data_IF_789329455493
#
_entry.id   IF_789329455493
#
_cell.length_a   1.000
_cell.length_b   1.000
_cell.length_c   1.000
_cell.angle_alpha   90.00
_cell.angle_beta   90.00
_cell.angle_gamma   90.00
#
_symmetry.space_group_name_H-M   'P 1'
#
loop_
_entity.id
_entity.type
_entity.pdbx_description
1 polymer ?
#
# COMPACT_ATOMS: atom_id res chain seq x y z
N UNK A 1 -12.30 -6.63 -8.73
CA UNK A 1 -12.04 -5.50 -9.53
C UNK A 1 -10.59 -5.86 -10.36
N UNK A 2 -10.76 -5.90 -11.79
CA UNK A 2 -9.67 -6.36 -12.47
C UNK A 2 -8.77 -4.33 -12.46
N UNK A 3 -7.48 -4.45 -12.29
CA UNK A 3 -6.51 -3.76 -11.79
C UNK A 3 -5.79 -2.98 -13.37
N UNK A 4 -6.15 -2.22 -13.84
CA UNK A 4 -5.84 -1.39 -14.99
C UNK A 4 -4.24 -0.73 -15.27
N UNK A 5 -3.34 -1.67 -15.59
CA UNK A 5 -2.14 -1.46 -15.57
C UNK A 5 -1.56 -0.33 -16.49
N UNK A 6 -0.67 0.33 -16.40
CA UNK A 6 -0.28 1.31 -17.28
C UNK A 6 1.13 1.84 -16.88
N UNK A 7 2.45 2.31 -17.26
CA UNK A 7 3.64 2.46 -17.71
C UNK A 7 4.08 3.81 -17.39
N UNK A 8 4.70 4.09 -16.26
CA UNK A 8 5.52 5.30 -15.70
C UNK A 8 6.11 5.67 -17.41
N UNK A 9 6.45 7.20 -17.06
CA UNK A 9 7.44 8.17 -18.25
C UNK A 9 8.98 7.03 -17.86
N UNK A 10 8.96 6.87 -16.92
CA UNK A 10 10.59 5.77 -17.04
C UNK A 10 10.01 4.52 -16.99
N UNK A 11 9.07 3.99 -17.41
CA UNK A 11 9.12 2.63 -18.37
C UNK A 11 8.58 1.40 -17.00
N UNK A 12 7.95 1.99 -16.05
CA UNK A 12 8.01 0.53 -14.72
C UNK A 12 6.57 0.61 -15.34
N UNK A 13 5.79 -0.80 -15.02
CA UNK A 13 4.55 -1.06 -14.69
C UNK A 13 3.95 -0.66 -13.49
N UNK A 14 2.45 0.30 -13.58
CA UNK A 14 1.99 0.59 -12.13
C UNK A 14 0.20 0.20 -12.37
N UNK A 15 -0.27 -0.22 -11.45
CA UNK A 15 -1.60 -0.14 -11.07
C UNK A 15 -2.34 1.00 -9.91
N UNK A 16 -3.68 1.65 -10.13
CA UNK A 16 -4.00 2.65 -9.34
C UNK A 16 -5.52 1.77 -9.17
N UNK A 17 -5.59 1.83 -7.61
CA UNK A 17 -6.76 1.58 -7.12
C UNK A 17 -7.38 2.77 -5.80
N UNK A 18 -8.53 2.50 -5.64
CA UNK A 18 -9.03 3.78 -4.20
C UNK A 18 -9.50 2.02 -3.52
N UNK A 19 -9.18 2.37 -2.01
CA UNK A 19 -9.76 1.32 -1.20
C UNK A 19 -11.00 1.18 -0.70
N UNK A 20 -11.13 0.68 0.01
CA UNK A 20 -12.75 0.73 0.57
C UNK A 20 -13.00 2.17 1.26
N UNK A 21 -12.13 2.77 2.19
CA UNK A 21 -12.37 4.12 2.26
C UNK A 21 -12.34 5.33 2.01
N UNK A 22 -11.92 4.96 0.33
CA UNK A 22 -11.95 5.78 -0.83
C UNK A 22 -10.27 6.74 -0.86
N UNK A 23 -9.82 5.97 0.19
CA UNK A 23 -8.31 6.11 -0.51
C UNK A 23 -7.30 6.04 -1.55
N UNK A 24 -6.63 6.59 -2.30
CA UNK A 24 -6.02 6.31 -3.43
C UNK A 24 -4.56 5.37 -3.06
N UNK A 25 -4.65 4.64 -3.71
CA UNK A 25 -3.89 3.52 -3.32
C UNK A 25 -2.77 2.96 -4.93
N UNK A 26 -1.44 2.36 -4.82
CA UNK A 26 -1.27 2.20 -5.96
C UNK A 26 -0.03 0.73 -5.65
N UNK A 27 -0.25 0.04 -6.85
CA UNK A 27 1.25 -1.18 -6.60
C UNK A 27 1.86 -0.64 -8.18
N UNK A 28 3.15 -0.69 -8.22
CA UNK A 28 4.09 0.17 -8.43
C UNK A 28 5.69 -1.00 -8.90
N UNK A 29 5.90 -0.74 -9.65
CA UNK A 29 7.54 -1.80 -9.67
C UNK A 29 8.22 -0.49 -9.54
N UNK A 30 8.99 -1.11 -8.79
CA UNK A 30 10.35 -0.25 -8.27
C UNK A 30 11.32 -0.24 -9.54
N UNK A 31 12.40 1.24 -9.60
CA UNK A 31 13.01 0.95 -10.03
C UNK A 31 14.17 1.03 -9.73
N UNK A 32 14.87 -0.48 -8.82
CA UNK A 32 16.14 -0.67 -8.22
C UNK A 32 16.73 -1.59 -9.06
N UNK A 33 17.77 -1.58 -9.17
CA UNK A 33 18.48 -1.90 -10.74
C UNK A 33 18.96 -3.54 -10.00
N UNK A 34 19.04 -4.05 -8.53
CA UNK A 34 20.37 -5.13 -8.41
C UNK A 34 18.56 -5.97 -7.69
N UNK A 35 17.59 -5.45 -7.54
CA UNK A 35 16.64 -6.57 -7.11
C UNK A 35 15.18 -6.03 -7.39
N UNK A 36 14.70 -7.40 -7.30
CA UNK A 36 13.08 -7.04 -8.24
C UNK A 36 12.31 -6.73 -6.80
N UNK A 37 11.97 -5.49 -6.75
CA UNK A 37 10.92 -5.20 -5.70
C UNK A 37 10.14 -3.95 -6.46
N UNK A 38 9.17 -3.90 -5.47
CA UNK A 38 7.51 -3.21 -5.42
C UNK A 38 7.06 -2.68 -4.51
N UNK A 39 6.32 -1.24 -4.98
CA UNK A 39 5.75 -0.02 -3.90
C UNK A 39 4.22 -0.51 -3.87
N UNK A 40 3.76 -0.90 -2.54
CA UNK A 40 2.27 -1.43 -2.10
C UNK A 40 2.06 -0.09 -1.36
N UNK A 41 1.19 0.44 -1.19
CA UNK A 41 0.04 0.72 -0.41
C UNK A 41 -0.73 2.17 -0.71
N UNK A 42 -0.88 3.07 0.04
CA UNK A 42 -1.73 4.39 -0.51
C UNK A 42 -0.92 5.45 -0.35
N UNK A 43 -0.90 6.29 -1.77
CA UNK A 43 -0.05 7.13 -2.59
C UNK A 43 0.11 8.76 -1.57
N UNK A 44 -1.20 8.89 -0.34
CA UNK A 44 -0.98 9.93 0.58
C UNK A 44 -1.30 9.48 2.00
N UNK A 45 -0.97 9.93 2.41
CA UNK A 45 -0.61 9.66 4.28
C UNK A 45 -1.76 10.90 5.00
N UNK A 46 -2.28 11.55 4.27
CA UNK A 46 -3.18 12.42 4.67
C UNK A 46 -3.51 12.57 6.18
N UNK A 47 -2.74 13.02 7.36
CA UNK A 47 -2.77 13.13 8.53
C UNK A 47 -3.26 14.11 8.97
N UNK A 48 -4.73 13.67 10.15
CA UNK A 48 -5.11 13.95 10.81
C UNK A 48 -5.05 14.02 12.12
N UNK A 49 -5.76 15.45 12.90
CA UNK A 49 -5.81 15.06 14.39
C UNK A 49 -7.24 15.11 14.86
N UNK A 50 -7.78 14.10 15.60
CA UNK A 50 -9.16 14.30 16.04
C UNK A 50 -8.93 15.17 17.14
N UNK A 51 -9.89 16.23 16.92
CA UNK A 51 -10.09 17.40 18.10
C UNK A 51 -11.69 17.23 18.73
N UNK A 52 -11.81 16.96 19.68
CA UNK A 52 -12.89 16.79 20.70
C UNK A 52 -13.74 17.75 20.24
N UNK A 53 -13.92 19.02 19.75
CA UNK A 53 -14.92 19.98 19.03
C UNK A 53 -15.12 20.22 17.49
N UNK A 54 -13.88 19.61 16.79
CA UNK A 54 -14.11 19.59 15.43
C UNK A 54 -13.98 18.63 14.60
N UNK A 55 -13.76 17.38 15.07
CA UNK A 55 -13.48 15.50 14.49
C UNK A 55 -12.49 16.16 13.83
N UNK A 56 -11.82 15.25 12.47
CA UNK A 56 -10.50 15.24 12.00
C UNK A 56 -9.98 16.53 11.27
N UNK A 57 -9.44 16.78 12.10
CA UNK A 57 -8.78 18.35 11.38
C UNK A 57 -7.54 18.10 10.76
N UNK A 58 -6.74 18.77 9.84
CA UNK A 58 -5.71 19.10 9.02
C UNK A 58 -4.89 19.43 10.07
N UNK A 59 -3.87 19.29 11.18
CA UNK A 59 -2.90 19.46 11.93
C UNK A 59 -1.22 20.18 10.91
N UNK A 60 -0.60 21.48 11.16
CA UNK A 60 0.70 22.12 10.76
C UNK A 60 1.61 20.70 11.28
N UNK A 61 2.77 20.06 10.27
CA UNK A 61 3.55 19.75 11.21
C UNK A 61 4.78 20.02 10.74
N UNK A 62 5.94 19.91 11.68
CA UNK A 62 7.30 20.39 11.23
C UNK A 62 7.32 20.59 10.20
N UNK A 63 8.91 21.22 9.80
CA UNK A 63 9.25 21.57 7.98
C UNK A 63 9.99 20.32 8.30
N UNK A 64 9.97 19.20 7.11
CA UNK A 64 10.91 18.46 7.14
C UNK A 64 10.03 16.63 7.44
N UNK A 65 8.82 16.89 8.58
CA UNK A 65 8.63 15.57 8.52
C UNK A 65 7.85 14.76 7.40
N UNK A 66 8.29 13.40 7.61
CA UNK A 66 8.26 12.53 6.15
C UNK A 66 6.76 11.54 6.86
N UNK A 67 5.91 11.68 5.83
CA UNK A 67 5.34 10.39 5.97
C UNK A 67 5.39 9.36 4.85
N UNK A 68 5.61 8.35 5.23
CA UNK A 68 5.72 7.30 4.63
C UNK A 68 4.63 6.14 4.69
N UNK A 69 3.82 5.81 3.73
CA UNK A 69 2.20 5.04 3.83
C UNK A 69 2.57 3.81 2.90
N UNK A 70 3.87 3.92 1.72
CA UNK A 70 4.20 2.78 0.92
C UNK A 70 5.02 1.80 1.23
N UNK A 71 4.98 0.47 1.07
CA UNK A 71 6.20 -0.56 1.58
C UNK A 71 6.93 -0.57 0.08
N UNK A 72 7.82 -1.05 0.65
CA UNK A 72 8.84 -1.28 -0.31
C UNK A 72 9.45 -2.94 -0.32
N UNK A 73 8.78 -3.26 -1.07
CA UNK A 73 8.64 -4.87 -0.98
C UNK A 73 9.46 -5.58 -1.97
N UNK A 74 10.42 -6.47 -1.25
CA UNK A 74 11.18 -7.92 -2.53
C UNK A 74 10.41 -8.48 -2.72
N UNK A 75 10.63 -9.46 -4.06
CA UNK A 75 10.10 -10.35 -4.35
C UNK A 75 9.92 -11.91 -2.97
N UNK A 76 11.09 -11.52 -2.14
CA UNK A 76 10.79 -12.75 -0.87
C UNK A 76 9.87 -12.57 -0.08
N UNK A 77 9.98 -11.15 0.59
CA UNK A 77 8.85 -10.49 1.28
C UNK A 77 7.27 -10.46 0.52
N UNK A 78 7.14 -10.76 -0.87
CA UNK A 78 5.81 -10.84 -0.99
C UNK A 78 5.32 -12.30 -1.00
N UNK A 79 6.40 -13.49 -1.67
CA UNK A 79 5.93 -14.75 -1.05
C UNK A 79 5.22 -15.03 0.16
N UNK A 80 6.50 -14.09 1.21
CA UNK A 80 6.07 -14.51 2.35
C UNK A 80 4.76 -13.91 2.81
N UNK A 81 4.24 -13.10 2.59
CA UNK A 81 2.87 -12.16 2.85
C UNK A 81 1.79 -12.82 1.96
N UNK A 82 2.05 -13.82 0.61
CA UNK A 82 1.33 -14.02 -0.25
C UNK A 82 0.10 -15.30 0.44
N UNK A 83 0.32 -16.13 1.07
CA UNK A 83 -0.45 -17.45 2.13
C UNK A 83 -1.18 -16.70 2.60
N UNK A 84 -1.15 -15.54 3.53
CA UNK A 84 -2.04 -14.97 4.41
C UNK A 84 -2.91 -13.90 3.48
N UNK A 85 -2.44 -13.04 2.38
CA UNK A 85 -3.17 -12.74 1.63
C UNK A 85 -4.24 -13.75 0.74
N UNK A 86 -4.06 -14.98 0.20
CA UNK A 86 -4.68 -15.49 -0.65
C UNK A 86 -5.85 -15.82 0.15
N UNK A 87 -5.30 -16.81 1.75
CA UNK A 87 -6.52 -16.90 2.88
C UNK A 87 -7.34 -15.61 2.58
N UNK A 88 -6.97 -14.65 2.89
CA UNK A 88 -8.32 -13.66 3.58
C UNK A 88 -8.91 -13.03 2.43
N UNK A 89 -8.21 -13.57 0.95
CA UNK A 89 -9.40 -13.25 -0.08
C UNK A 89 -10.45 -14.40 -0.14
N UNK A 90 -10.11 -15.37 0.20
CA UNK A 90 -10.95 -16.67 0.41
C UNK A 90 -11.76 -16.72 1.83
N UNK A 91 -11.26 -16.52 3.01
CA UNK A 91 -12.21 -16.70 4.20
C UNK A 91 -12.49 -15.99 4.80
N UNK A 92 -11.92 -14.52 4.48
CA UNK A 92 -12.31 -12.85 5.55
C UNK A 92 -11.37 -12.70 6.65
N UNK A 93 -10.35 -13.78 6.72
CA UNK A 93 -9.69 -13.86 8.09
C UNK A 93 -8.00 -13.62 7.52
N UNK A 94 -7.09 -13.86 8.61
CA UNK A 94 -5.39 -14.08 8.53
C UNK A 94 -5.24 -15.41 8.90
N UNK A 95 -6.13 -16.05 9.56
CA UNK A 95 -5.62 -17.49 10.07
C UNK A 95 -5.03 -18.67 9.21
N UNK A 96 -3.77 -18.75 9.60
CA UNK A 96 -3.36 -20.11 8.54
C UNK A 96 -4.36 -21.51 9.05
N UNK A 97 -4.15 -22.26 8.09
CA UNK A 97 -4.66 -23.34 8.70
C UNK A 97 -4.12 -23.90 9.79
N UNK A 98 -4.53 -25.04 10.49
CA UNK A 98 -3.39 -25.51 11.71
C UNK A 98 -2.55 -26.07 10.88
N UNK A 99 -2.01 -26.45 10.00
CA UNK A 99 -1.45 -27.48 8.78
C UNK A 99 -0.49 -26.82 7.62
N UNK A 100 -0.52 -25.48 8.13
CA UNK A 100 0.75 -24.81 7.26
C UNK A 100 1.92 -25.28 7.31
#
# INVERSE_FOLDING_TARGET
MPLAMKTTQRGFVVAEFVDRSGVSCSLQESSLANEASLWLGCDDADPKILLPDRGWTQHPFLPGTVFNTRMHLTQDMVKDLLPYLQHFAEHGDLRLPPDG
#
